data_IF_355498523082
#
_entry.id   IF_355498523082
#
_cell.length_a   1.000
_cell.length_b   1.000
_cell.length_c   1.000
_cell.angle_alpha   90.00
_cell.angle_beta   90.00
_cell.angle_gamma   90.00
#
_symmetry.space_group_name_H-M   'P 1'
#
loop_
_entity.id
_entity.type
_entity.pdbx_description
1 polymer ?
#
# COMPACT_ATOMS: atom_id res chain seq x y z
N UNK A 1 -19.52 1.15 -12.61
CA UNK A 1 -20.81 0.30 -12.03
C UNK A 1 -22.00 1.29 -11.61
N UNK A 2 -22.86 1.46 -11.98
CA UNK A 2 -23.97 2.00 -12.09
C UNK A 2 -25.22 1.23 -10.78
N UNK A 3 -25.34 1.48 -9.45
CA UNK A 3 -26.03 0.93 -8.91
C UNK A 3 -27.44 1.11 -9.01
N UNK A 4 -27.63 1.98 -9.34
CA UNK A 4 -29.47 3.08 -10.00
C UNK A 4 -29.78 2.01 -11.20
N UNK A 5 -29.31 1.25 -11.74
CA UNK A 5 -29.76 0.55 -13.11
C UNK A 5 -30.61 -0.51 -12.28
N UNK A 6 -30.34 -1.01 -11.29
CA UNK A 6 -31.39 -2.05 -10.53
C UNK A 6 -30.95 -3.57 -11.53
N UNK A 7 -29.83 -4.07 -12.11
CA UNK A 7 -29.54 -5.28 -12.01
C UNK A 7 -28.41 -5.49 -11.07
N UNK A 8 -28.34 -4.92 -9.68
CA UNK A 8 -27.49 -5.67 -8.76
C UNK A 8 -28.38 -5.27 -7.44
N UNK A 9 -27.96 -6.64 -6.70
CA UNK A 9 -28.62 -6.09 -5.22
C UNK A 9 -27.94 -5.32 -4.21
N UNK A 10 -26.35 -5.55 -4.36
CA UNK A 10 -25.59 -4.76 -3.26
C UNK A 10 -24.19 -4.79 -4.20
N UNK A 11 -23.24 -4.20 -3.82
CA UNK A 11 -21.87 -4.26 -3.97
C UNK A 11 -21.03 -3.70 -2.97
N UNK A 12 -19.59 -4.68 -2.64
CA UNK A 12 -18.88 -4.40 -2.08
C UNK A 12 -17.63 -3.18 -2.64
N UNK A 13 -17.43 -2.28 -2.16
CA UNK A 13 -16.40 -1.44 -2.33
C UNK A 13 -15.73 -0.65 -1.62
N UNK A 14 -14.30 -0.27 -1.86
CA UNK A 14 -13.84 0.30 -1.08
C UNK A 14 -14.19 2.16 -1.39
N UNK A 15 -14.10 3.05 0.02
CA UNK A 15 -14.43 4.28 -0.12
C UNK A 15 -14.36 4.92 1.12
N UNK A 16 -13.22 6.03 0.82
CA UNK A 16 -12.99 7.11 2.14
C UNK A 16 -14.42 7.50 2.84
N UNK A 17 -15.16 7.90 2.36
CA UNK A 17 -16.60 8.02 2.52
C UNK A 17 -18.12 7.21 1.95
N UNK A 18 -19.25 7.37 2.67
CA UNK A 18 -20.35 6.56 2.21
C UNK A 18 -20.96 7.32 1.31
N UNK A 19 -21.66 6.68 0.17
CA UNK A 19 -22.29 7.39 -0.59
C UNK A 19 -23.69 8.22 -0.21
N UNK A 20 -23.85 9.35 -0.49
CA UNK A 20 -25.29 9.86 0.60
C UNK A 20 -26.32 9.61 0.18
N UNK A 21 -26.64 8.59 -0.87
CA UNK A 21 -27.73 8.69 -1.65
C UNK A 21 -28.09 6.87 -1.43
N UNK A 22 -27.17 6.27 -0.72
CA UNK A 22 -27.54 5.11 -1.08
C UNK A 22 -27.33 5.05 0.90
N UNK A 23 -27.98 3.32 1.15
CA UNK A 23 -27.40 2.51 2.37
C UNK A 23 -26.16 1.95 2.50
N UNK A 24 -25.48 2.41 2.94
CA UNK A 24 -24.12 2.12 3.45
C UNK A 24 -23.66 1.50 4.87
N UNK A 25 -22.98 -0.02 4.75
CA UNK A 25 -22.41 -0.48 6.05
C UNK A 25 -21.07 -0.56 6.18
N UNK A 26 -20.42 0.25 6.93
CA UNK A 26 -18.94 -0.24 6.85
C UNK A 26 -18.40 -1.39 7.30
N UNK A 27 -17.94 -2.18 6.48
CA UNK A 27 -17.49 -3.41 6.90
C UNK A 27 -15.98 -4.09 7.50
N UNK A 28 -15.24 -3.23 6.93
CA UNK A 28 -13.66 -2.90 7.47
C UNK A 28 -13.44 -1.78 7.22
N UNK A 29 -11.89 -1.29 8.24
CA UNK A 29 -11.05 0.14 7.74
C UNK A 29 -9.51 -1.28 7.72
N UNK A 30 -9.40 -1.17 6.31
CA UNK A 30 -7.72 -1.12 6.04
C UNK A 30 -7.12 -0.53 6.37
N UNK A 31 -5.63 -1.21 6.91
CA UNK A 31 -4.69 -0.59 7.48
C UNK A 31 -3.31 -0.75 6.44
N UNK A 32 -2.71 -0.28 5.83
CA UNK A 32 -1.58 -0.66 5.05
C UNK A 32 -0.56 -0.98 6.08
N UNK A 33 0.52 -1.64 5.91
CA UNK A 33 2.07 -1.63 6.20
C UNK A 33 3.07 -2.16 5.60
N UNK A 34 3.87 -2.28 5.85
CA UNK A 34 5.35 -1.80 5.53
C UNK A 34 5.84 -3.81 5.46
N UNK A 35 6.22 -4.05 4.63
CA UNK A 35 7.02 -5.80 5.01
C UNK A 35 8.35 -5.79 4.24
N UNK A 36 9.45 -6.38 5.26
CA UNK A 36 10.25 -6.96 5.08
C UNK A 36 10.77 -8.15 4.94
N UNK A 37 12.20 -8.40 4.02
CA UNK A 37 12.63 -9.85 4.70
C UNK A 37 12.98 -9.83 5.93
N UNK A 38 12.80 -10.29 6.72
CA UNK A 38 13.33 -10.60 8.56
C UNK A 38 14.97 -11.12 8.56
N UNK A 39 15.51 -11.39 7.11
CA UNK A 39 17.10 -11.24 7.46
C UNK A 39 17.29 -9.76 6.91
N UNK A 40 16.65 -8.53 6.65
CA UNK A 40 17.25 -7.56 6.72
C UNK A 40 17.37 -6.86 8.28
N UNK A 41 16.90 -7.63 9.58
CA UNK A 41 16.81 -6.92 10.54
C UNK A 41 16.58 -5.33 10.83
N UNK A 42 15.74 -5.11 10.46
CA UNK A 42 14.90 -3.70 11.04
C UNK A 42 14.57 -3.85 11.77
N UNK A 43 14.77 -2.91 12.87
CA UNK A 43 14.45 -2.75 14.04
C UNK A 43 13.44 -0.93 14.07
N UNK A 44 14.20 -0.08 13.13
CA UNK A 44 13.69 0.98 13.63
C UNK A 44 13.23 1.92 12.16
N UNK A 45 12.45 2.48 12.11
CA UNK A 45 12.56 3.15 10.93
C UNK A 45 13.82 3.99 9.94
N UNK A 46 14.31 4.27 10.66
CA UNK A 46 15.87 4.84 10.66
C UNK A 46 16.81 3.77 9.39
N UNK A 47 16.64 2.27 9.93
CA UNK A 47 17.18 1.16 8.88
C UNK A 47 16.79 0.94 7.70
N UNK A 48 15.56 1.95 7.63
CA UNK A 48 15.10 1.73 5.85
C UNK A 48 16.47 2.70 5.05
N UNK A 49 17.06 3.68 5.61
CA UNK A 49 18.12 3.87 4.67
C UNK A 49 19.05 3.14 4.20
N UNK A 50 19.35 2.09 4.33
CA UNK A 50 20.25 1.08 4.20
C UNK A 50 19.95 -0.09 3.20
N UNK A 51 18.77 -0.07 2.83
CA UNK A 51 18.00 -1.19 1.93
C UNK A 51 17.66 -0.81 1.17
N UNK A 52 17.56 -1.53 -0.11
CA UNK A 52 15.83 -1.02 -1.09
C UNK A 52 15.32 -0.99 -0.92
N UNK A 53 14.32 0.36 -1.20
CA UNK A 53 12.62 0.60 -1.29
C UNK A 53 12.09 -0.13 -2.58
N UNK A 54 11.07 -0.85 -2.76
CA UNK A 54 10.15 -1.28 -3.66
C UNK A 54 9.33 -0.58 -3.66
N UNK A 55 8.89 -0.13 -5.23
CA UNK A 55 7.72 1.00 -5.61
C UNK A 55 6.96 0.15 -5.94
N UNK A 56 5.79 -0.15 -5.99
CA UNK A 56 4.48 -0.63 -6.97
C UNK A 56 3.70 0.19 -7.83
N UNK A 57 4.15 0.58 -8.68
CA UNK A 57 2.97 1.53 -10.01
C UNK A 57 1.82 0.78 -9.92
N UNK A 58 1.26 1.79 -10.31
CA UNK A 58 -0.64 1.36 -10.82
C UNK A 58 -1.58 1.08 -9.55
N UNK A 59 -1.24 1.07 -8.54
CA UNK A 59 -1.72 0.54 -7.39
C UNK A 59 -3.04 1.79 -7.18
N UNK A 60 -3.97 1.51 -7.48
CA UNK A 60 -5.60 2.34 -7.76
C UNK A 60 -6.06 1.64 -5.83
N UNK A 61 -5.84 2.79 -5.39
CA UNK A 61 -5.87 2.58 -3.70
C UNK A 61 -7.46 3.86 -3.76
N UNK A 62 -8.64 4.06 -3.06
CA UNK A 62 -9.13 4.77 -2.88
C UNK A 62 -8.83 6.08 -1.69
N UNK A 63 -8.05 5.50 -0.67
CA UNK A 63 -7.14 6.37 0.50
C UNK A 63 -6.29 6.86 -0.31
N UNK A 64 -5.77 7.62 0.65
CA UNK A 64 -4.21 8.24 1.06
C UNK A 64 -3.45 6.97 0.35
N UNK A 65 -2.52 7.67 -0.59
CA UNK A 65 -1.91 6.23 -1.84
C UNK A 65 -0.79 5.94 -0.81
N UNK A 66 -0.63 4.58 -0.67
CA UNK A 66 0.18 3.86 0.19
C UNK A 66 1.37 3.99 -0.60
N UNK A 67 2.14 5.40 -0.85
CA UNK A 67 3.50 5.85 -1.59
C UNK A 67 4.42 5.96 -0.17
N UNK A 68 5.56 5.67 -0.78
CA UNK A 68 6.97 6.10 0.54
C UNK A 68 6.56 7.64 0.79
N UNK A 69 6.21 8.68 0.09
CA UNK A 69 6.06 9.98 0.13
C UNK A 69 5.24 9.83 1.38
N UNK A 70 3.66 8.95 1.54
CA UNK A 70 3.23 9.43 2.48
C UNK A 70 3.66 8.46 3.70
N UNK A 71 4.54 7.78 3.69
CA UNK A 71 5.20 6.92 4.41
C UNK A 71 5.72 7.74 5.04
N UNK A 72 7.00 8.26 4.77
CA UNK A 72 7.77 8.87 4.97
C UNK A 72 7.48 10.46 6.03
N UNK A 73 6.29 10.58 5.36
CA UNK A 73 5.67 12.05 6.16
C UNK A 73 5.20 11.76 7.55
N UNK A 74 4.59 10.41 7.82
CA UNK A 74 3.91 10.14 8.87
C UNK A 74 4.96 9.02 9.74
N UNK A 75 5.93 8.39 9.00
CA UNK A 75 6.50 7.80 10.30
C UNK A 75 8.01 7.27 9.63
N UNK A 76 8.54 7.70 8.87
CA UNK A 76 10.27 7.92 8.63
C UNK A 76 10.87 9.04 8.75
N UNK A 77 12.02 8.93 8.61
CA UNK A 77 12.99 9.67 8.83
C UNK A 77 13.15 11.15 7.48
N UNK A 78 12.76 12.21 7.88
CA UNK A 78 12.89 13.36 6.90
C UNK A 78 14.17 12.80 5.32
N UNK A 79 15.26 12.01 5.96
CA UNK A 79 16.40 11.90 4.83
C UNK A 79 16.23 11.17 4.38
N UNK A 80 14.76 10.02 4.41
CA UNK A 80 14.73 8.64 3.91
C UNK A 80 14.71 9.11 2.15
N UNK A 81 15.76 8.40 1.46
CA UNK A 81 15.43 9.11 -0.12
C UNK A 81 14.44 7.98 -0.63
N UNK A 82 13.35 8.61 -0.92
CA UNK A 82 11.86 7.97 -1.38
C UNK A 82 11.89 7.58 -2.74
N UNK A 83 13.07 8.34 -3.51
CA UNK A 83 13.01 8.03 -5.15
C UNK A 83 13.64 6.75 -5.45
N UNK A 84 14.91 6.28 -4.45
CA UNK A 84 15.70 5.27 -5.08
C UNK A 84 14.99 3.94 -4.53
N UNK A 85 15.32 2.86 -5.55
CA UNK A 85 14.85 1.53 -5.43
C UNK A 85 14.62 0.81 -7.02
N UNK A 86 13.84 0.23 -6.75
CA UNK A 86 13.50 -1.04 -8.04
C UNK A 86 11.86 -0.67 -8.04
N UNK A 87 11.21 -0.61 -8.87
CA UNK A 87 9.74 -0.30 -9.40
C UNK A 87 9.31 -1.82 -10.35
N UNK A 88 8.29 -2.12 -9.44
CA UNK A 88 7.53 -2.67 -9.87
C UNK A 88 6.26 -2.76 -10.58
N UNK A 89 5.25 -3.47 -12.00
CA UNK A 89 4.13 -3.32 -12.17
C UNK A 89 3.07 -3.62 -11.42
N UNK A 90 3.29 -4.31 -10.57
CA UNK A 90 2.31 -4.98 -9.59
C UNK A 90 2.37 -5.53 -7.77
N UNK A 91 2.12 -5.95 -7.47
CA UNK A 91 2.74 -6.48 -5.71
C UNK A 91 2.73 -7.58 -5.53
N UNK A 92 2.51 -8.45 -6.23
CA UNK A 92 2.60 -9.93 -6.58
C UNK A 92 4.33 -10.13 -6.54
N UNK A 93 4.71 -9.60 -7.99
CA UNK A 93 6.64 -9.47 -7.86
C UNK A 93 7.09 -8.84 -6.89
N UNK A 94 6.35 -7.36 -6.47
CA UNK A 94 7.61 -7.10 -5.45
C UNK A 94 7.58 -7.80 -3.97
N UNK A 95 6.34 -8.83 -3.52
CA UNK A 95 6.57 -9.58 -2.58
C UNK A 95 7.52 -10.45 -2.75
N UNK A 96 7.20 -10.94 -3.64
CA UNK A 96 8.42 -12.30 -4.12
C UNK A 96 9.25 -11.87 -4.29
N UNK A 97 9.81 -10.82 -4.11
CA UNK A 97 11.33 -9.95 -4.39
C UNK A 97 11.74 -9.72 -3.30
N UNK A 98 10.94 -9.28 -2.20
CA UNK A 98 10.93 -9.15 -0.82
C UNK A 98 11.00 -10.35 -0.01
N UNK A 99 10.82 -11.63 -0.29
CA UNK A 99 10.90 -12.46 0.38
C UNK A 99 12.45 -13.19 -0.21
N UNK A 100 12.58 -13.06 -1.68
CA UNK A 100 13.89 -13.85 -2.30
C UNK A 100 15.25 -13.16 -2.12
N UNK A 101 15.27 -12.28 -0.97
CA UNK A 101 16.45 -11.68 -0.79
C UNK A 101 17.75 -12.68 0.81
N UNK A 102 16.95 -13.79 0.33
CA UNK A 102 17.86 -14.48 0.55
C UNK A 102 18.85 -15.54 0.20
N UNK A 103 18.58 -15.01 -0.97
CA UNK A 103 19.78 -15.73 -2.17
C UNK A 103 20.80 -15.37 -3.07
N UNK A 104 20.91 -13.87 -2.68
CA UNK A 104 22.67 -13.27 -2.31
C UNK A 104 23.62 -13.08 -1.60
#
# INVERSE_FOLDING_TARGET
MDLHLGTVDAAIRYREKPEPDLYCTLLYEDRFIVVASPTLGLSRPEDLQRVTLFHVANRRVPADSPSWENWRRRYGPPTLNIDAGLTFSDETHALQAAVAVREW
#
